data_IF_013855648822
#
_entry.id   IF_013855648822
#
_cell.length_a   1.000
_cell.length_b   1.000
_cell.length_c   1.000
_cell.angle_alpha   90.00
_cell.angle_beta   90.00
_cell.angle_gamma   90.00
#
_symmetry.space_group_name_H-M   'P 1'
#
loop_
_entity.id
_entity.type
_entity.pdbx_description
1 polymer ?
#
# COMPACT_ATOMS: atom_id res chain seq x y z
N UNK A 1 1.16 3.15 12.13
CA UNK A 1 0.93 2.17 11.12
C UNK A 1 -0.07 1.27 11.42
N UNK A 2 -0.98 1.72 11.20
CA UNK A 2 -2.08 1.14 11.37
C UNK A 2 -2.59 -0.29 10.83
N UNK A 3 -2.55 0.13 9.10
CA UNK A 3 -2.43 -0.86 8.15
C UNK A 3 -1.91 -2.05 7.31
N UNK A 4 -0.54 -1.75 8.08
CA UNK A 4 0.59 -2.27 8.48
C UNK A 4 0.85 -3.62 8.87
N UNK A 5 0.31 -3.02 10.11
CA UNK A 5 0.58 -3.74 11.57
C UNK A 5 -0.58 -5.01 10.89
N UNK A 6 -1.86 -4.76 10.24
CA UNK A 6 -3.14 -5.25 10.01
C UNK A 6 -2.71 -6.38 9.16
N UNK A 7 -2.43 -6.22 8.19
CA UNK A 7 -1.57 -6.74 6.79
C UNK A 7 -0.84 -7.90 7.15
N UNK A 8 0.27 -7.19 7.70
CA UNK A 8 1.59 -8.07 8.36
C UNK A 8 0.68 -9.20 9.40
N UNK A 9 -0.08 -8.83 9.92
CA UNK A 9 -0.81 -10.34 11.01
C UNK A 9 -1.82 -10.98 10.15
N UNK A 10 -2.54 -10.26 9.57
CA UNK A 10 -3.27 -11.51 8.31
C UNK A 10 -2.52 -12.36 7.79
N UNK A 11 -1.42 -11.72 7.34
CA UNK A 11 -0.58 -12.44 5.90
C UNK A 11 0.00 -13.72 7.02
N UNK A 12 0.09 -13.63 8.20
CA UNK A 12 1.03 -14.72 9.68
C UNK A 12 -0.04 -15.31 9.53
N UNK A 13 -1.61 -15.02 9.80
CA UNK A 13 -2.84 -15.89 9.94
C UNK A 13 -3.52 -16.97 8.56
N UNK A 14 -3.38 -15.95 7.68
CA UNK A 14 -4.09 -16.47 6.66
C UNK A 14 -3.33 -16.90 5.57
N UNK A 15 -2.23 -16.84 5.18
CA UNK A 15 -1.08 -16.33 3.93
C UNK A 15 -1.16 -15.72 3.39
N UNK A 16 -0.86 -15.71 1.80
CA UNK A 16 -0.94 -14.42 1.01
C UNK A 16 -2.21 -14.16 0.53
N UNK A 17 -2.50 -12.77 0.41
CA UNK A 17 -4.29 -12.20 0.08
C UNK A 17 -4.32 -12.98 -0.85
N UNK A 18 -5.18 -13.32 -1.09
CA UNK A 18 -6.12 -14.09 -2.65
C UNK A 18 -6.64 -13.17 -3.36
N UNK A 19 -6.13 -12.07 -3.70
CA UNK A 19 -6.50 -10.31 -3.96
C UNK A 19 -6.20 -10.09 -5.37
N UNK A 20 -7.11 -9.37 -6.06
CA UNK A 20 -6.42 -9.18 -7.56
C UNK A 20 -5.31 -8.60 -7.58
N UNK A 21 -4.34 -8.04 -8.64
CA UNK A 21 -3.02 -7.68 -8.66
C UNK A 21 -3.30 -6.27 -8.52
N UNK A 22 -4.57 -5.72 -8.86
CA UNK A 22 -4.68 -3.74 -8.70
C UNK A 22 -4.54 -3.63 -6.79
N UNK A 23 -5.98 -4.54 -6.33
CA UNK A 23 -5.66 -4.35 -4.99
C UNK A 23 -4.53 -4.80 -4.34
N UNK A 24 -3.92 -5.94 -4.31
CA UNK A 24 -2.88 -5.87 -4.16
C UNK A 24 -1.81 -5.11 -4.06
N UNK A 25 -1.75 -4.24 -5.66
CA UNK A 25 -0.67 -2.68 -5.56
C UNK A 25 -1.05 -1.60 -4.61
N UNK A 26 -2.47 -1.70 -4.36
CA UNK A 26 -3.42 -0.75 -3.67
C UNK A 26 -2.83 -1.30 -2.42
N UNK A 27 -2.66 -2.22 -1.47
CA UNK A 27 -2.23 -2.82 0.10
C UNK A 27 -0.50 -2.66 -0.13
N UNK A 28 0.05 -2.54 -1.34
CA UNK A 28 1.75 -2.66 -0.94
C UNK A 28 1.78 -0.90 -1.06
N UNK A 29 1.20 -0.38 -1.82
CA UNK A 29 0.87 1.01 -1.82
C UNK A 29 0.70 1.99 -0.41
N UNK A 30 -0.13 1.50 0.52
CA UNK A 30 -0.97 2.10 1.52
C UNK A 30 0.20 1.79 2.59
N UNK A 31 0.91 0.52 2.58
CA UNK A 31 2.67 -0.05 3.22
C UNK A 31 3.23 1.18 2.92
N UNK A 32 3.88 1.08 1.77
CA UNK A 32 4.83 1.80 1.69
C UNK A 32 4.89 3.66 2.30
N UNK A 33 3.42 4.27 1.86
CA UNK A 33 3.06 5.22 2.73
C UNK A 33 3.11 5.53 3.81
N UNK A 34 2.65 4.88 4.28
CA UNK A 34 2.46 4.33 5.93
C UNK A 34 4.06 4.52 6.64
N UNK A 35 5.30 3.77 6.05
CA UNK A 35 6.13 3.35 6.33
C UNK A 35 7.12 5.20 5.92
N UNK A 36 6.83 5.35 5.11
CA UNK A 36 7.12 7.27 4.31
C UNK A 36 6.62 8.20 5.80
N UNK A 37 5.12 8.12 6.04
CA UNK A 37 4.66 8.34 7.35
C UNK A 37 5.41 8.86 8.59
N UNK A 38 5.65 7.30 9.06
CA UNK A 38 6.08 7.02 10.17
C UNK A 38 7.88 7.49 10.23
N UNK A 39 8.03 7.77 9.10
CA UNK A 39 9.95 7.84 9.17
C UNK A 39 10.05 9.60 9.15
N UNK A 40 9.09 9.90 8.69
CA UNK A 40 9.08 11.73 8.47
C UNK A 40 8.16 12.17 10.35
N UNK A 41 7.55 11.61 11.02
CA UNK A 41 7.02 11.88 11.73
C UNK A 41 8.14 11.69 13.13
N UNK A 42 8.68 10.55 12.83
CA UNK A 42 9.34 10.41 13.48
C UNK A 42 11.12 11.38 13.38
N UNK A 43 11.70 12.02 12.03
CA UNK A 43 12.30 13.01 11.42
C UNK A 43 11.75 14.23 12.22
N UNK A 44 10.77 14.35 12.10
CA UNK A 44 10.21 15.66 12.83
C UNK A 44 10.16 15.68 14.38
N UNK A 45 9.96 14.62 14.67
CA UNK A 45 10.47 14.29 16.43
C UNK A 45 11.60 14.77 16.62
N UNK A 46 12.68 14.29 16.25
CA UNK A 46 13.89 14.01 16.09
C UNK A 46 14.81 15.66 16.03
N UNK A 47 13.96 16.60 14.89
CA UNK A 47 14.61 17.83 14.85
C UNK A 47 13.71 18.98 15.64
N UNK A 48 13.44 18.59 16.79
CA UNK A 48 12.37 19.30 17.85
C UNK A 48 12.04 20.60 17.18
N UNK A 49 12.25 22.18 18.13
CA UNK A 49 11.95 23.51 17.11
C UNK A 49 13.12 24.32 16.46
N UNK A 50 13.60 23.75 15.88
CA UNK A 50 14.39 24.04 14.69
C UNK A 50 13.52 24.45 13.36
N UNK A 51 14.11 25.59 12.82
CA UNK A 51 12.80 26.32 11.55
C UNK A 51 12.51 25.26 10.44
N UNK A 52 13.22 24.08 10.24
CA UNK A 52 13.18 23.03 9.33
C UNK A 52 12.17 22.01 9.38
N UNK A 53 11.32 22.29 10.93
CA UNK A 53 10.60 21.80 11.38
C UNK A 53 9.39 21.70 10.39
N UNK A 54 8.64 23.02 9.99
CA UNK A 54 7.28 23.31 9.54
C UNK A 54 7.25 22.59 8.32
N UNK A 55 8.54 22.36 7.70
CA UNK A 55 8.53 21.90 6.33
C UNK A 55 8.15 20.54 6.30
N UNK A 56 8.18 20.12 7.59
CA UNK A 56 7.80 18.41 7.47
C UNK A 56 6.25 18.39 7.59
N UNK A 57 5.16 19.18 7.58
CA UNK A 57 3.99 19.13 8.11
C UNK A 57 3.24 18.75 7.03
N UNK A 58 3.82 19.58 5.57
CA UNK A 58 2.99 19.24 4.77
C UNK A 58 3.27 18.45 3.71
N UNK A 59 4.60 17.77 4.01
CA UNK A 59 4.82 16.35 3.48
C UNK A 59 3.74 15.20 4.28
N UNK A 60 3.76 15.79 5.97
CA UNK A 60 2.93 14.42 6.90
C UNK A 60 1.62 14.49 6.16
N UNK A 61 1.20 15.61 6.22
CA UNK A 61 -0.39 15.81 5.66
C UNK A 61 -0.39 15.34 4.58
N UNK A 62 0.50 15.62 3.38
CA UNK A 62 0.05 14.87 2.11
C UNK A 62 0.23 13.48 2.11
N UNK A 63 1.29 12.99 2.66
CA UNK A 63 1.37 11.61 3.04
C UNK A 63 -0.12 10.61 3.58
N UNK A 64 -0.76 11.29 4.61
CA UNK A 64 -1.95 11.24 5.53
C UNK A 64 -3.14 10.82 4.28
N UNK A 65 -2.83 12.19 3.70
CA UNK A 65 -4.04 12.46 2.37
C UNK A 65 -4.02 11.33 1.75
N UNK A 66 -3.02 10.56 1.01
CA UNK A 66 -2.86 9.90 0.43
C UNK A 66 -3.37 8.19 0.64
N UNK A 67 -2.65 8.27 2.10
CA UNK A 67 -3.55 6.91 2.72
C UNK A 67 -4.84 7.33 3.14
N UNK A 68 -5.28 8.25 3.14
CA UNK A 68 -7.19 8.36 3.50
C UNK A 68 -7.91 8.30 1.94
N UNK A 69 -7.14 8.84 1.01
CA UNK A 69 -7.67 7.99 -0.34
C UNK A 69 -7.69 6.97 -1.06
N UNK A 70 -6.33 5.94 -0.60
CA UNK A 70 -6.18 5.01 -0.77
C UNK A 70 -7.19 3.79 -0.07
N UNK A 71 -7.51 4.62 1.42
CA UNK A 71 -7.99 3.50 1.98
C UNK A 71 -9.47 4.26 2.03
N UNK A 72 -10.08 4.91 1.58
CA UNK A 72 -11.40 5.49 1.82
C UNK A 72 -11.70 5.74 3.00
N UNK A 73 -10.74 6.18 4.09
CA UNK A 73 -10.64 5.79 5.22
C UNK A 73 -11.64 5.01 5.57
N UNK A 74 -11.86 3.62 5.38
CA UNK A 74 -12.26 2.44 5.76
C UNK A 74 -10.94 1.79 6.91
N UNK A 75 -11.74 1.17 8.07
CA UNK A 75 -11.10 0.39 8.61
C UNK A 75 -10.04 -0.24 7.98
N UNK A 76 -8.96 -1.12 8.51
CA UNK A 76 -7.90 -2.12 7.67
C UNK A 76 -9.17 -3.30 7.29
N UNK A 77 -9.98 -4.17 8.10
CA UNK A 77 -10.73 -5.13 7.75
C UNK A 77 -11.58 -4.73 6.79
N UNK A 78 -12.45 -4.02 7.40
CA UNK A 78 -13.25 -3.57 6.14
C UNK A 78 -12.76 -2.85 4.73
N UNK A 79 -11.75 -2.32 4.53
CA UNK A 79 -10.43 -2.33 3.37
C UNK A 79 -9.69 -3.30 2.64
N UNK A 80 -10.00 -4.71 3.54
CA UNK A 80 -9.55 -6.16 3.23
C UNK A 80 -10.41 -6.48 2.71
N UNK A 81 -11.76 -6.82 3.29
CA UNK A 81 -13.23 -7.38 2.68
C UNK A 81 -13.64 -6.30 1.15
N UNK A 82 -13.14 -5.01 1.02
CA UNK A 82 -13.03 -4.27 0.03
C UNK A 82 -12.35 -4.78 -1.11
N UNK A 83 -10.61 -5.13 -0.71
CA UNK A 83 -10.27 -5.95 -1.52
C UNK A 83 -10.50 -6.98 -2.31
N UNK A 84 -11.17 -7.88 -0.96
CA UNK A 84 -11.56 -9.21 -1.68
C UNK A 84 -13.14 -9.22 -2.77
N UNK A 85 -13.54 -8.61 -2.42
CA UNK A 85 -14.54 -7.43 -3.19
C UNK A 85 -14.37 -7.15 -4.81
N UNK A 86 -13.84 -6.27 -4.56
CA UNK A 86 -13.36 -5.63 -5.84
C UNK A 86 -12.07 -6.83 -7.15
N UNK A 87 -11.23 -7.77 -5.95
CA UNK A 87 -11.01 -8.86 -6.69
C UNK A 87 -11.67 -9.32 -7.64
N UNK A 88 -12.92 -10.34 -7.27
CA UNK A 88 -14.20 -10.64 -7.77
C UNK A 88 -14.52 -10.48 -9.10
N UNK A 89 -14.10 -8.51 -9.12
CA UNK A 89 -14.58 -8.08 -10.06
C UNK A 89 -13.76 -7.79 -10.89
N UNK A 90 -12.56 -7.88 -10.85
CA UNK A 90 -11.46 -7.92 -11.43
C UNK A 90 -11.41 -8.22 -13.11
N UNK A 91 -11.90 -9.35 -12.76
CA UNK A 91 -12.00 -10.66 -13.83
C UNK A 91 -10.63 -11.24 -13.47
N UNK A 92 -10.34 -12.89 -14.22
CA UNK A 92 -9.24 -13.56 -13.82
C UNK A 92 -8.29 -13.04 -15.07
N UNK A 93 -7.12 -11.59 -15.00
CA UNK A 93 -6.35 -11.66 -15.70
C UNK A 93 -5.39 -12.87 -14.90
N UNK A 94 -5.54 -14.08 -15.78
CA UNK A 94 -4.53 -14.68 -15.91
C UNK A 94 -3.37 -14.70 -16.32
N UNK A 95 -2.38 -14.26 -15.96
CA UNK A 95 -1.22 -14.04 -16.33
C UNK A 95 -0.40 -15.60 -17.29
N UNK A 96 -1.30 -15.45 -18.38
CA UNK A 96 -0.96 -16.69 -19.29
C UNK A 96 0.27 -17.23 -19.29
N UNK A 97 1.02 -18.17 -18.65
CA UNK A 97 2.61 -18.11 -18.45
C UNK A 97 2.40 -19.24 -19.75
N UNK A 98 1.62 -19.38 -20.87
CA UNK A 98 1.81 -20.18 -21.89
C UNK A 98 2.23 -19.05 -23.24
N UNK A 99 1.53 -17.69 -22.98
CA UNK A 99 2.36 -16.84 -24.18
C UNK A 99 3.82 -16.98 -24.11
N UNK A 100 4.75 -17.68 -25.17
CA UNK A 100 6.47 -18.17 -24.95
C UNK A 100 6.85 -16.73 -25.24
N UNK A 101 7.27 -16.35 -24.34
CA UNK A 101 8.36 -15.24 -25.00
C UNK A 101 9.42 -15.26 -26.37
N UNK A 102 8.24 -14.96 -27.19
CA UNK A 102 8.90 -14.98 -28.49
C UNK A 102 10.51 -14.56 -28.33
N UNK A 103 11.71 -15.13 -28.30
CA UNK A 103 13.02 -14.99 -28.12
C UNK A 103 13.27 -14.35 -29.47
N UNK A 104 12.95 -12.94 -29.85
CA UNK A 104 13.35 -12.38 -30.88
C UNK A 104 14.56 -11.30 -30.44
N UNK A 105 15.63 -12.28 -29.76
CA UNK A 105 17.18 -11.48 -29.92
C UNK A 105 18.15 -12.36 -31.09
N UNK A 106 17.11 -11.50 -32.30
CA UNK A 106 18.31 -11.67 -33.40
C UNK A 106 18.86 -10.43 -33.47
N UNK A 107 20.49 -10.54 -33.08
CA UNK A 107 21.20 -9.56 -33.12
C UNK A 107 21.81 -10.09 -34.91
#
# INVERSE_FOLDING_TARGET
MKYTAYFSEYIKRSGPPRVGQRQFRRMMNIVSLEVQLSTMQYVKKDLGDTPFVRRYDLVIQNLSDRISDLTRNLEPAHLMREFNNLSRSEGVETFDTNEAWDEDFSL
#
